data_IF_638373797281
#
_entry.id   IF_638373797281
#
_cell.length_a   1.000
_cell.length_b   1.000
_cell.length_c   1.000
_cell.angle_alpha   90.00
_cell.angle_beta   90.00
_cell.angle_gamma   90.00
#
_symmetry.space_group_name_H-M   'P 1'
#
loop_
_entity.id
_entity.type
_entity.pdbx_description
1 polymer ?
#
# COMPACT_ATOMS: atom_id res chain seq x y z
N UNK A 1 -11.39 -41.40 10.52
CA UNK A 1 -10.89 -40.22 11.09
C UNK A 1 -9.10 -40.57 11.29
N UNK A 2 -8.57 -39.53 9.92
CA UNK A 2 -6.92 -39.05 10.47
C UNK A 2 -6.83 -38.41 8.86
N UNK A 3 -7.06 -37.13 9.00
CA UNK A 3 -6.62 -35.90 7.49
C UNK A 3 -5.44 -35.82 7.95
N UNK A 4 -4.11 -36.33 7.01
CA UNK A 4 -3.48 -35.95 6.82
C UNK A 4 -2.88 -34.49 6.12
N UNK A 5 -2.54 -33.34 6.60
CA UNK A 5 -2.13 -32.30 6.28
C UNK A 5 -1.27 -32.69 5.75
N UNK A 6 -1.39 -32.00 3.68
CA UNK A 6 0.42 -31.81 2.95
C UNK A 6 0.17 -30.76 3.13
N UNK A 7 1.82 -30.05 3.82
CA UNK A 7 2.57 -28.96 3.72
C UNK A 7 2.67 -28.81 2.35
N UNK A 8 2.57 -27.35 1.53
CA UNK A 8 3.29 -27.16 0.24
C UNK A 8 4.39 -26.07 1.06
N UNK A 9 5.54 -26.23 0.84
CA UNK A 9 6.50 -25.60 0.73
C UNK A 9 6.36 -24.46 -0.70
N UNK A 10 6.63 -23.36 -0.62
CA UNK A 10 7.04 -22.41 -1.81
C UNK A 10 8.09 -22.74 -2.21
N UNK A 11 8.49 -23.21 -3.63
CA UNK A 11 9.58 -23.02 -4.46
C UNK A 11 10.62 -21.82 -4.08
N UNK A 12 11.58 -21.66 -3.88
CA UNK A 12 13.11 -20.98 -3.49
C UNK A 12 12.94 -20.29 -5.09
N UNK A 13 12.66 -18.87 -4.99
CA UNK A 13 12.72 -17.88 -6.49
C UNK A 13 14.19 -17.15 -6.23
N UNK A 14 15.41 -18.70 -6.70
CA UNK A 14 16.52 -18.32 -7.21
C UNK A 14 17.24 -18.59 -8.40
N UNK A 15 16.62 -17.37 -9.30
CA UNK A 15 17.01 -17.60 -10.80
C UNK A 15 16.17 -16.81 -12.05
N UNK A 16 16.63 -15.67 -11.32
CA UNK A 16 16.91 -14.54 -12.61
C UNK A 16 18.21 -13.55 -12.27
N UNK A 17 19.15 -13.99 -13.24
CA UNK A 17 20.76 -13.68 -12.86
C UNK A 17 20.93 -13.55 -14.80
N UNK A 18 20.97 -12.82 -15.33
CA UNK A 18 21.66 -12.62 -16.62
C UNK A 18 20.75 -11.89 -17.62
N UNK A 19 20.72 -10.80 -18.16
CA UNK A 19 21.35 -9.78 -19.60
C UNK A 19 20.81 -8.83 -19.06
N UNK A 20 22.21 -7.86 -19.31
CA UNK A 20 22.40 -6.25 -19.13
C UNK A 20 23.16 -6.17 -20.47
N UNK A 21 22.99 -5.24 -21.29
CA UNK A 21 23.33 -5.22 -22.73
C UNK A 21 24.26 -4.18 -22.22
N UNK A 22 25.65 -4.20 -22.48
CA UNK A 22 26.56 -3.18 -22.70
C UNK A 22 26.61 -2.06 -23.40
N UNK A 23 26.59 -0.84 -22.42
CA UNK A 23 26.89 0.56 -23.12
C UNK A 23 28.20 1.28 -22.54
N UNK A 24 29.43 1.38 -23.06
CA UNK A 24 30.49 1.64 -22.87
C UNK A 24 30.46 3.53 -23.07
N UNK A 25 30.87 4.17 -22.08
CA UNK A 25 30.91 5.52 -22.44
C UNK A 25 31.71 5.87 -21.37
N UNK A 26 33.15 5.60 -21.33
CA UNK A 26 34.51 6.02 -20.71
C UNK A 26 34.29 7.91 -20.91
N UNK A 27 34.34 8.66 -19.66
CA UNK A 27 35.40 9.70 -19.46
C UNK A 27 35.67 10.55 -18.21
N UNK A 28 37.02 10.14 -17.51
CA UNK A 28 37.82 11.28 -16.66
C UNK A 28 37.12 11.32 -14.76
N UNK A 29 37.83 10.68 -14.35
CA UNK A 29 38.96 10.86 -13.23
C UNK A 29 38.57 12.34 -12.48
N UNK A 30 38.37 12.53 -11.36
CA UNK A 30 39.61 13.22 -10.32
C UNK A 30 39.33 13.04 -8.90
N UNK A 31 40.08 12.50 -7.99
CA UNK A 31 39.97 12.43 -6.67
C UNK A 31 40.28 13.78 -5.88
N UNK A 32 39.92 13.24 -4.05
CA UNK A 32 40.12 14.17 -3.27
C UNK A 32 39.08 15.03 -3.30
N UNK A 33 38.42 15.01 -2.04
CA UNK A 33 39.11 15.09 -0.54
C UNK A 33 38.43 14.64 0.43
N UNK A 34 39.23 14.16 1.54
CA UNK A 34 38.73 13.93 2.60
C UNK A 34 39.04 14.63 3.57
N UNK A 35 38.10 14.49 5.18
CA UNK A 35 37.95 15.39 5.71
C UNK A 35 37.41 16.64 5.98
N UNK A 36 36.20 16.90 7.63
CA UNK A 36 36.18 17.63 8.46
C UNK A 36 34.80 16.90 9.77
N UNK A 37 34.81 16.33 10.15
CA UNK A 37 34.99 16.09 11.84
C UNK A 37 33.63 17.92 12.28
N UNK A 38 32.76 16.97 13.27
CA UNK A 38 32.87 17.90 14.39
C UNK A 38 31.17 18.44 14.79
N UNK A 39 30.37 17.91 15.22
CA UNK A 39 29.28 19.01 16.54
C UNK A 39 28.19 20.14 15.59
N UNK A 40 26.66 18.56 16.24
CA UNK A 40 25.73 20.17 16.64
C UNK A 40 25.56 19.54 17.64
N UNK A 41 25.68 20.16 19.14
CA UNK A 41 25.18 19.98 20.10
C UNK A 41 23.63 20.72 19.75
N UNK A 42 22.96 20.09 20.27
CA UNK A 42 21.45 20.97 20.71
C UNK A 42 21.75 21.60 22.24
N UNK A 43 21.35 23.20 22.18
CA UNK A 43 21.15 24.05 23.22
C UNK A 43 20.04 25.11 21.98
N UNK A 44 18.82 24.80 21.92
CA UNK A 44 17.85 26.27 22.02
C UNK A 44 17.67 26.54 23.05
N UNK A 45 17.75 27.31 23.84
CA UNK A 45 17.18 28.51 25.01
C UNK A 45 17.09 29.66 24.55
N UNK A 46 16.43 30.23 24.47
CA UNK A 46 16.09 31.65 23.82
C UNK A 46 16.92 33.21 25.24
N UNK A 47 17.25 34.22 24.59
CA UNK A 47 17.95 35.09 25.56
C UNK A 47 16.79 35.97 26.02
N UNK A 48 16.71 35.60 27.36
CA UNK A 48 16.53 37.34 28.12
C UNK A 48 17.11 38.18 28.82
N UNK A 49 16.78 39.42 28.34
CA UNK A 49 17.87 40.79 28.43
C UNK A 49 18.49 40.97 29.29
N UNK A 50 19.75 41.79 29.52
CA UNK A 50 20.37 41.70 30.39
C UNK A 50 20.16 43.47 30.96
N UNK A 51 19.44 43.13 32.62
CA UNK A 51 19.94 43.75 33.55
C UNK A 51 21.69 44.08 33.74
N UNK A 52 21.99 45.25 33.89
CA UNK A 52 23.54 45.73 34.65
C UNK A 52 23.42 45.36 35.89
N UNK A 53 23.96 45.36 36.73
CA UNK A 53 24.91 46.01 38.03
C UNK A 53 25.96 45.06 38.81
N UNK A 54 26.74 45.55 39.09
CA UNK A 54 27.78 45.49 40.01
C UNK A 54 28.88 44.25 40.08
N UNK A 55 30.09 44.04 39.53
CA UNK A 55 31.53 43.89 39.96
C UNK A 55 31.03 43.71 41.69
N UNK A 56 31.90 42.52 42.05
CA UNK A 56 32.52 42.28 43.23
C UNK A 56 33.48 41.10 43.15
N UNK A 57 34.89 41.07 44.35
CA UNK A 57 35.69 40.72 43.89
C UNK A 57 35.51 38.69 44.65
N UNK A 58 36.24 38.00 44.37
CA UNK A 58 37.02 36.98 44.86
C UNK A 58 36.77 35.79 45.52
N UNK A 59 37.46 34.74 45.21
CA UNK A 59 38.23 33.51 45.64
C UNK A 59 37.30 32.14 46.27
N UNK A 60 37.96 31.03 45.72
CA UNK A 60 38.75 29.96 45.65
C UNK A 60 38.22 29.41 47.08
N UNK A 61 37.28 27.88 46.62
CA UNK A 61 37.53 26.47 46.79
C UNK A 61 36.10 25.91 46.32
N UNK A 62 36.83 24.40 45.74
CA UNK A 62 37.03 23.45 45.95
C UNK A 62 36.82 22.69 46.73
N UNK A 63 35.61 21.90 46.35
CA UNK A 63 35.51 20.53 46.19
C UNK A 63 34.49 20.01 45.47
N UNK A 64 35.01 18.89 45.44
CA UNK A 64 35.00 17.42 44.66
C UNK A 64 33.98 16.82 44.84
N UNK A 65 32.69 16.65 44.32
CA UNK A 65 31.28 15.66 43.98
C UNK A 65 31.66 15.08 42.72
N UNK A 66 32.40 13.92 43.24
CA UNK A 66 32.01 13.28 42.19
C UNK A 66 30.22 12.27 42.02
N UNK A 67 29.36 13.14 41.02
CA UNK A 67 28.21 13.13 41.11
C UNK A 67 28.32 11.57 40.26
N UNK A 68 28.14 10.61 40.31
CA UNK A 68 27.68 9.42 39.59
C UNK A 68 26.22 9.66 38.47
N UNK A 69 26.60 10.27 37.47
CA UNK A 69 25.67 10.66 36.38
C UNK A 69 25.31 8.75 36.25
N UNK A 70 24.27 8.53 36.82
CA UNK A 70 23.19 7.77 36.35
C UNK A 70 23.02 7.24 34.90
N UNK A 71 23.78 6.72 33.67
CA UNK A 71 23.21 6.98 32.53
C UNK A 71 21.23 6.54 32.70
N UNK A 72 20.48 7.64 32.79
CA UNK A 72 19.08 7.79 32.70
C UNK A 72 19.33 7.60 31.13
N UNK A 73 18.66 5.98 31.14
CA UNK A 73 18.57 5.12 29.64
C UNK A 73 17.35 5.17 29.19
N UNK A 74 17.52 6.26 28.17
CA UNK A 74 16.39 7.11 27.87
C UNK A 74 15.60 5.80 27.00
N UNK A 75 14.48 5.39 27.64
CA UNK A 75 13.46 4.50 27.18
C UNK A 75 12.72 4.84 26.19
N UNK A 76 13.11 4.36 25.15
CA UNK A 76 12.26 4.80 23.46
C UNK A 76 10.81 4.67 23.41
N UNK A 77 10.39 5.62 23.15
CA UNK A 77 9.14 6.14 23.42
C UNK A 77 8.17 4.83 22.51
N UNK A 78 7.32 4.29 23.22
CA UNK A 78 5.55 2.94 22.74
C UNK A 78 5.18 4.03 21.79
N UNK A 79 5.29 3.25 20.58
CA UNK A 79 4.25 3.66 19.28
C UNK A 79 3.45 3.15 18.97
N UNK A 80 2.27 3.59 18.69
CA UNK A 80 0.86 3.51 18.70
C UNK A 80 0.41 3.29 17.19
N UNK A 81 0.86 1.75 16.37
CA UNK A 81 -0.04 1.93 15.25
C UNK A 81 -1.08 1.54 14.94
N UNK A 82 -2.30 2.11 14.14
CA UNK A 82 -3.27 1.30 13.78
C UNK A 82 -2.89 1.11 12.19
N UNK A 83 -3.50 -0.43 11.88
CA UNK A 83 -3.72 -0.97 10.30
C UNK A 83 -5.27 -1.12 10.02
N UNK A 84 -5.58 -0.63 8.85
CA UNK A 84 -6.73 -0.69 8.57
C UNK A 84 -7.12 -1.42 7.35
N UNK A 85 -8.41 -2.39 8.27
CA UNK A 85 -8.63 -3.81 7.14
C UNK A 85 -7.60 -4.78 7.13
N UNK A 86 -6.43 -4.86 7.21
CA UNK A 86 -5.56 -5.94 7.14
C UNK A 86 -4.49 -5.90 8.07
N UNK A 87 -5.12 -7.30 8.42
CA UNK A 87 -5.26 -8.32 9.91
C UNK A 87 -3.74 -9.04 9.71
N UNK A 88 -3.05 -9.66 9.12
CA UNK A 88 -2.52 -10.32 7.98
C UNK A 88 -0.78 -8.76 8.65
N UNK A 89 -0.89 -7.72 7.85
CA UNK A 89 -0.21 -7.15 7.54
C UNK A 89 0.32 -6.70 9.52
N UNK A 90 -0.72 -6.00 10.10
CA UNK A 90 -0.68 -6.19 11.39
C UNK A 90 0.06 -7.20 12.58
N UNK A 91 -0.17 -8.38 11.82
CA UNK A 91 0.60 -9.21 12.67
C UNK A 91 2.23 -9.34 12.18
N UNK A 92 2.22 -9.36 11.19
CA UNK A 92 3.90 -9.03 10.26
C UNK A 92 4.49 -8.20 10.88
N UNK A 93 3.84 -6.65 11.08
CA UNK A 93 4.58 -5.26 11.45
C UNK A 93 4.57 -5.62 12.64
N UNK A 94 3.55 -5.96 13.76
CA UNK A 94 4.31 -6.33 15.26
C UNK A 94 5.38 -7.14 15.39
N UNK A 95 5.81 -8.47 14.48
CA UNK A 95 6.62 -9.59 14.73
C UNK A 95 7.74 -8.64 14.30
N UNK A 96 7.82 -8.24 13.11
CA UNK A 96 9.34 -7.82 12.53
C UNK A 96 9.60 -6.62 12.89
N UNK A 97 8.92 -6.01 13.85
CA UNK A 97 9.31 -4.74 14.80
C UNK A 97 9.60 -5.01 16.03
N UNK A 98 9.27 -5.97 16.99
CA UNK A 98 10.03 -6.70 18.08
C UNK A 98 11.25 -7.31 17.74
N UNK A 99 11.70 -8.24 16.29
CA UNK A 99 12.89 -8.68 15.84
C UNK A 99 13.78 -7.75 15.33
N UNK A 100 13.51 -6.55 15.40
CA UNK A 100 14.94 -5.64 14.46
C UNK A 100 14.55 -4.21 15.08
N UNK A 101 13.75 -4.08 16.28
CA UNK A 101 14.02 -2.52 17.02
C UNK A 101 13.96 -2.53 18.57
N UNK A 102 14.50 -1.77 18.66
CA UNK A 102 14.93 -1.15 20.32
C UNK A 102 13.51 -0.72 21.11
N UNK A 103 12.81 -0.48 20.17
CA UNK A 103 11.40 0.36 20.51
C UNK A 103 10.43 -0.73 20.91
N UNK A 104 9.25 -0.20 21.76
CA UNK A 104 8.26 -0.91 21.53
C UNK A 104 7.20 -0.28 20.57
N UNK A 105 6.46 -1.06 19.70
CA UNK A 105 5.26 -1.06 19.32
C UNK A 105 3.68 -1.60 19.66
N UNK A 106 2.61 -1.27 19.80
CA UNK A 106 1.50 -1.46 19.81
C UNK A 106 0.79 -1.09 18.61
N UNK A 107 0.47 -2.64 17.68
CA UNK A 107 -0.46 -2.97 16.58
C UNK A 107 -1.68 -2.59 17.14
N UNK A 108 -2.58 -2.03 16.04
CA UNK A 108 -4.27 -2.26 16.07
C UNK A 108 -4.58 -2.19 15.39
N UNK A 109 -4.98 -3.47 14.77
CA UNK A 109 -5.74 -3.84 13.54
C UNK A 109 -7.42 -3.18 13.76
N UNK A 110 -8.16 -2.77 13.16
CA UNK A 110 -9.24 -2.00 12.70
C UNK A 110 -10.14 -2.33 11.23
N UNK A 111 -11.73 -1.97 11.16
CA UNK A 111 -12.11 -2.15 10.14
C UNK A 111 -12.55 -0.49 9.45
N UNK A 112 -12.27 -0.36 8.35
CA UNK A 112 -12.42 0.98 7.81
C UNK A 112 -13.80 1.84 8.26
N UNK A 113 -14.74 0.93 8.63
CA UNK A 113 -16.20 1.46 9.16
C UNK A 113 -15.82 2.14 10.39
N UNK A 114 -15.15 1.35 11.56
CA UNK A 114 -15.03 1.50 12.66
C UNK A 114 -14.02 3.01 12.24
N UNK A 115 -12.57 2.98 12.01
CA UNK A 115 -12.02 4.04 11.77
C UNK A 115 -13.35 5.92 10.76
N UNK A 116 -13.91 5.14 10.55
CA UNK A 116 -14.52 6.16 9.94
C UNK A 116 -15.68 7.01 10.78
N UNK A 117 -16.25 6.41 11.88
CA UNK A 117 -17.12 6.13 12.57
C UNK A 117 -16.47 6.86 14.09
N UNK A 118 -15.09 6.89 14.23
CA UNK A 118 -14.55 7.28 14.97
C UNK A 118 -14.50 8.78 15.68
N UNK A 119 -14.69 9.35 16.50
CA UNK A 119 -14.18 11.22 16.78
C UNK A 119 -12.80 11.87 16.61
N UNK A 120 -12.16 10.92 17.10
CA UNK A 120 -10.47 11.07 17.03
C UNK A 120 -9.55 9.47 16.17
N UNK A 121 -8.65 9.63 16.05
CA UNK A 121 -7.82 9.12 15.76
C UNK A 121 -6.46 9.14 16.86
N UNK A 122 -6.96 7.91 17.91
CA UNK A 122 -5.96 7.61 18.78
C UNK A 122 -4.39 6.76 18.56
N UNK A 123 -3.96 7.40 17.25
CA UNK A 123 -2.69 6.19 17.28
C UNK A 123 -1.18 7.65 16.83
N UNK A 124 0.13 7.21 17.03
CA UNK A 124 0.70 7.96 16.14
C UNK A 124 1.52 7.90 14.92
N UNK A 125 0.66 6.87 14.23
CA UNK A 125 0.82 6.02 12.78
C UNK A 125 -0.11 5.61 12.55
N UNK A 126 -0.60 5.62 11.15
CA UNK A 126 -1.70 4.36 10.37
C UNK A 126 -1.24 3.83 9.20
N UNK A 127 -1.82 2.73 9.50
CA UNK A 127 -1.75 2.23 7.87
C UNK A 127 -2.78 1.80 7.10
N UNK A 128 -3.45 2.82 5.94
CA UNK A 128 -5.13 2.73 5.54
C UNK A 128 -4.94 2.46 4.17
N UNK A 129 -6.40 1.68 3.46
CA UNK A 129 -6.30 1.83 2.17
C UNK A 129 -6.44 3.39 1.41
N UNK A 130 -5.60 3.49 0.21
CA UNK A 130 -5.18 4.87 -0.12
C UNK A 130 -6.70 5.19 -0.28
N UNK A 131 -7.70 4.69 -0.66
CA UNK A 131 -9.14 5.77 -0.64
C UNK A 131 -9.65 6.57 0.07
N UNK A 132 -9.35 6.22 1.75
CA UNK A 132 -8.98 7.25 2.85
C UNK A 132 -8.44 7.96 3.07
N UNK A 133 -7.65 8.29 1.53
CA UNK A 133 -6.67 9.63 2.34
C UNK A 133 -7.13 10.87 2.54
N UNK A 134 -8.24 11.32 1.59
CA UNK A 134 -8.82 12.39 1.60
C UNK A 134 -9.42 12.81 2.74
N UNK A 135 -9.97 11.64 3.39
CA UNK A 135 -10.89 11.63 4.16
C UNK A 135 -10.16 12.30 6.13
N UNK A 136 -9.06 11.16 5.95
CA UNK A 136 -8.19 11.33 6.73
C UNK A 136 -6.86 12.62 7.11
N UNK A 137 -7.04 13.71 5.91
CA UNK A 137 -6.62 14.67 5.54
C UNK A 137 -7.44 15.72 5.80
N UNK A 138 -8.67 15.72 5.24
CA UNK A 138 -9.96 16.60 5.45
C UNK A 138 -10.17 16.75 7.17
N UNK A 139 -9.97 15.96 7.78
CA UNK A 139 -10.29 15.62 8.98
C UNK A 139 -8.96 16.04 10.63
N UNK A 140 -7.79 16.15 9.64
CA UNK A 140 -6.35 16.28 9.96
C UNK A 140 -6.20 15.04 10.84
N UNK A 141 -6.20 14.26 10.64
CA UNK A 141 -6.14 12.91 11.62
C UNK A 141 -4.47 12.35 11.19
N UNK A 142 -4.29 13.19 10.11
CA UNK A 142 -2.83 12.60 9.21
C UNK A 142 -1.97 14.02 8.90
N UNK A 143 -0.65 14.19 9.18
CA UNK A 143 -0.25 15.39 9.09
C UNK A 143 0.31 15.20 7.19
N UNK A 144 1.28 16.76 7.11
CA UNK A 144 2.16 16.68 5.82
C UNK A 144 2.99 15.76 6.43
N UNK A 145 3.64 14.49 5.70
CA UNK A 145 4.52 13.87 5.23
C UNK A 145 5.70 14.71 5.29
N UNK A 146 6.86 14.65 6.24
CA UNK A 146 8.33 15.77 5.51
C UNK A 146 8.92 15.31 4.57
N UNK A 147 9.19 16.22 3.39
CA UNK A 147 10.06 15.80 2.45
C UNK A 147 11.52 14.96 2.77
N UNK A 148 12.71 15.32 3.70
CA UNK A 148 13.71 14.61 4.20
C UNK A 148 13.75 13.23 4.49
N UNK A 149 12.89 12.95 4.72
CA UNK A 149 12.62 10.76 4.60
C UNK A 149 12.68 10.51 2.89
N UNK A 150 11.44 11.18 2.25
CA UNK A 150 11.01 10.68 1.17
C UNK A 150 12.39 11.06 0.34
N UNK A 151 13.61 12.11 0.26
CA UNK A 151 14.39 12.38 -0.52
C UNK A 151 15.50 11.95 -0.17
N UNK A 152 15.92 10.91 1.11
CA UNK A 152 16.51 9.98 1.66
C UNK A 152 16.92 8.86 0.31
N UNK A 153 18.22 8.60 -0.09
CA UNK A 153 18.79 7.64 -0.60
C UNK A 153 18.05 5.91 0.24
N UNK A 154 17.82 5.96 1.31
CA UNK A 154 17.30 4.59 1.90
C UNK A 154 15.83 4.28 1.45
N UNK A 155 14.70 5.35 0.94
CA UNK A 155 13.84 5.20 0.27
C UNK A 155 13.40 4.94 -0.73
N UNK A 156 14.71 5.10 -1.50
CA UNK A 156 14.72 4.76 -3.02
C UNK A 156 13.52 4.97 -3.64
N UNK A 157 13.46 6.56 -3.73
CA UNK A 157 11.89 7.35 -4.05
C UNK A 157 11.90 6.64 -5.65
N UNK A 158 13.09 6.64 -6.70
CA UNK A 158 12.98 6.37 -8.17
C UNK A 158 12.77 4.84 -8.26
N UNK A 159 13.09 4.07 -7.73
CA UNK A 159 12.17 2.29 -7.61
C UNK A 159 10.76 2.35 -7.32
N UNK A 160 9.70 3.44 -7.08
CA UNK A 160 8.30 3.85 -6.63
C UNK A 160 7.50 3.87 -8.28
N UNK A 161 6.85 2.94 -8.93
CA UNK A 161 5.89 3.40 -9.88
C UNK A 161 5.37 5.12 -9.82
N UNK A 162 5.65 6.33 -10.70
CA UNK A 162 5.46 7.63 -11.10
C UNK A 162 3.81 7.93 -10.64
N UNK A 163 2.64 6.87 -10.40
CA UNK A 163 1.82 7.62 -9.90
C UNK A 163 1.29 6.83 -8.89
N UNK A 164 2.14 6.23 -8.13
CA UNK A 164 2.03 5.77 -7.29
C UNK A 164 2.98 6.74 -6.07
N UNK A 165 4.46 7.08 -6.70
CA UNK A 165 5.19 8.02 -5.88
C UNK A 165 4.14 9.30 -6.22
N UNK A 166 3.56 10.23 -6.76
CA UNK A 166 3.17 11.81 -6.95
C UNK A 166 1.29 11.85 -6.75
N UNK A 167 1.06 10.72 -7.19
CA UNK A 167 -0.91 11.04 -6.52
C UNK A 167 -1.07 10.38 -5.68
N UNK A 168 -1.23 8.41 -5.27
CA UNK A 168 -1.34 7.64 -4.38
C UNK A 168 -1.54 8.73 -3.00
N UNK A 169 -0.47 9.27 -2.44
CA UNK A 169 -0.10 9.74 -1.39
C UNK A 169 -0.62 11.28 -0.96
N UNK A 170 -0.94 12.04 -2.31
CA UNK A 170 -1.05 13.40 -2.28
C UNK A 170 -2.62 13.67 -2.27
N UNK A 171 -2.63 14.79 -1.61
CA UNK A 171 -3.84 15.19 -1.46
C UNK A 171 -3.60 17.07 -1.28
N UNK A 172 -4.50 17.72 -2.35
CA UNK A 172 -4.42 18.46 -3.00
C UNK A 172 -2.84 19.19 -3.78
N UNK A 173 -1.72 19.82 -3.02
CA UNK A 173 -0.24 19.85 -3.20
C UNK A 173 0.48 19.07 -2.56
N UNK A 174 0.50 18.63 -1.34
CA UNK A 174 1.09 18.24 -0.55
C UNK A 174 1.10 16.33 -0.12
N UNK A 175 2.13 16.14 0.28
CA UNK A 175 2.41 14.36 0.78
C UNK A 175 1.69 14.63 1.94
N UNK A 176 1.13 13.44 1.85
CA UNK A 176 0.27 13.15 3.44
C UNK A 176 0.80 11.55 3.55
N UNK A 177 1.24 10.88 2.79
CA UNK A 177 1.95 8.98 3.23
C UNK A 177 2.95 8.87 2.41
N UNK A 178 3.18 7.58 2.77
CA UNK A 178 4.41 6.98 2.02
C UNK A 178 3.94 5.60 1.20
N UNK A 179 3.44 5.16 0.25
CA UNK A 179 2.70 4.08 -0.74
C UNK A 179 3.68 2.63 0.03
N UNK A 180 2.75 1.79 0.00
CA UNK A 180 3.14 0.41 0.44
C UNK A 180 3.07 -0.24 -0.84
N UNK A 181 2.62 0.38 -1.62
CA UNK A 181 1.54 -0.01 -3.06
C UNK A 181 0.46 -0.32 -2.99
N UNK A 182 -0.01 -0.40 -4.49
CA UNK A 182 -1.85 -0.62 -4.42
C UNK A 182 -1.88 -2.02 -5.26
N UNK A 183 -2.82 -2.59 -4.49
CA UNK A 183 -3.30 -4.00 -5.30
C UNK A 183 -3.71 -3.53 -7.08
N UNK A 184 -3.54 -4.28 -7.45
CA UNK A 184 -3.63 -4.28 -9.00
C UNK A 184 -4.55 -5.54 -9.23
N UNK A 185 -5.85 -5.09 -10.28
CA UNK A 185 -6.84 -5.80 -10.82
C UNK A 185 -6.33 -6.57 -11.74
N UNK A 186 -5.73 -8.54 -11.92
CA UNK A 186 -5.30 -8.87 -13.02
C UNK A 186 -6.04 -9.82 -13.48
N UNK A 187 -5.86 -10.90 -14.66
CA UNK A 187 -6.61 -11.83 -14.64
C UNK A 187 -6.10 -12.80 -14.52
N UNK A 188 -6.00 -13.73 -13.75
CA UNK A 188 -5.30 -15.23 -13.14
C UNK A 188 -6.60 -16.14 -14.35
N UNK A 189 -5.16 -17.00 -15.14
CA UNK A 189 -6.24 -18.40 -15.81
C UNK A 189 -5.34 -19.36 -15.51
N UNK A 190 -5.87 -20.18 -15.63
CA UNK A 190 -5.24 -21.78 -15.82
C UNK A 190 -4.86 -22.13 -16.96
N UNK A 191 -3.52 -21.72 -16.95
CA UNK A 191 -2.80 -22.01 -18.49
C UNK A 191 -2.43 -23.34 -19.30
N UNK A 192 -2.67 -24.35 -18.40
CA UNK A 192 -3.33 -25.75 -18.81
C UNK A 192 -4.52 -26.03 -19.75
N UNK A 193 -5.92 -25.52 -19.62
CA UNK A 193 -7.06 -25.89 -20.20
C UNK A 193 -6.70 -24.45 -21.15
N UNK A 194 -5.78 -23.38 -21.25
CA UNK A 194 -6.41 -22.44 -22.75
C UNK A 194 -5.00 -23.38 -23.63
N UNK A 195 -4.09 -23.75 -23.39
CA UNK A 195 -3.02 -24.81 -24.12
C UNK A 195 -4.10 -25.58 -24.78
N UNK A 196 -5.21 -26.28 -24.05
CA UNK A 196 -5.68 -27.27 -24.65
C UNK A 196 -6.85 -27.41 -25.19
N UNK A 197 -7.59 -26.05 -25.04
CA UNK A 197 -8.47 -25.75 -25.83
C UNK A 197 -8.12 -24.51 -26.88
N UNK A 198 -6.78 -24.17 -27.51
CA UNK A 198 -5.90 -23.52 -28.28
C UNK A 198 -6.61 -22.04 -28.33
N UNK A 199 -6.94 -21.82 -27.31
CA UNK A 199 -7.24 -20.17 -26.70
C UNK A 199 -6.61 -18.91 -26.41
N UNK A 200 -6.17 -18.04 -26.42
CA UNK A 200 -5.55 -17.00 -25.98
C UNK A 200 -6.21 -16.40 -24.57
N UNK A 201 -5.41 -15.82 -23.86
CA UNK A 201 -5.93 -14.70 -22.66
C UNK A 201 -6.75 -13.94 -23.41
N UNK A 202 -8.11 -13.36 -22.67
CA UNK A 202 -9.01 -12.43 -23.55
C UNK A 202 -8.34 -11.49 -23.46
N UNK A 203 -8.62 -9.72 -24.06
CA UNK A 203 -8.17 -8.79 -24.07
C UNK A 203 -9.38 -7.95 -24.13
N UNK A 204 -10.56 -8.50 -24.19
CA UNK A 204 -11.62 -7.40 -24.03
C UNK A 204 -12.47 -8.26 -22.97
N UNK A 205 -13.27 -7.20 -22.42
CA UNK A 205 -14.41 -7.93 -21.58
C UNK A 205 -15.41 -9.11 -22.53
N UNK A 206 -16.16 -8.83 -24.10
CA UNK A 206 -16.39 -9.46 -24.63
C UNK A 206 -16.03 -10.82 -24.59
N UNK A 207 -14.68 -10.75 -25.64
CA UNK A 207 -13.82 -12.18 -25.40
C UNK A 207 -14.04 -12.70 -24.09
N UNK A 208 -13.46 -12.60 -22.95
CA UNK A 208 -14.04 -13.19 -21.55
C UNK A 208 -15.20 -13.62 -21.47
N UNK A 209 -16.38 -12.81 -21.55
CA UNK A 209 -17.33 -13.42 -21.31
C UNK A 209 -17.44 -14.22 -22.20
N UNK A 210 -17.64 -14.55 -23.40
CA UNK A 210 -17.56 -15.69 -24.07
C UNK A 210 -16.97 -16.79 -23.87
N UNK A 211 -15.37 -16.55 -23.26
CA UNK A 211 -14.55 -17.49 -22.50
C UNK A 211 -15.31 -18.06 -21.60
N UNK A 212 -15.90 -17.61 -20.63
CA UNK A 212 -16.33 -17.22 -19.07
C UNK A 212 -17.78 -18.73 -20.02
N UNK A 213 -18.44 -18.90 -20.81
CA UNK A 213 -19.61 -19.43 -21.52
C UNK A 213 -19.18 -20.40 -21.64
N UNK A 214 -18.07 -20.68 -22.37
CA UNK A 214 -17.22 -21.72 -22.91
C UNK A 214 -17.26 -22.36 -21.79
N UNK A 215 -16.02 -22.18 -21.20
CA UNK A 215 -15.34 -22.77 -19.55
C UNK A 215 -16.33 -23.38 -19.06
N UNK A 216 -17.54 -22.48 -19.66
CA UNK A 216 -18.78 -23.13 -18.33
C UNK A 216 -19.69 -24.65 -18.75
N UNK A 217 -19.26 -24.98 -19.96
CA UNK A 217 -19.37 -26.27 -20.55
C UNK A 217 -18.10 -27.53 -19.79
N UNK A 218 -18.73 -27.96 -18.99
CA UNK A 218 -17.30 -29.21 -18.06
C UNK A 218 -17.05 -30.06 -19.05
N UNK A 219 -17.69 -30.61 -20.15
CA UNK A 219 -17.08 -31.54 -21.14
C UNK A 219 -15.94 -31.23 -21.86
N UNK A 220 -16.02 -30.18 -22.59
CA UNK A 220 -14.69 -29.44 -22.89
C UNK A 220 -13.40 -29.36 -22.25
N UNK A 221 -13.63 -29.48 -20.65
CA UNK A 221 -12.61 -29.60 -20.02
C UNK A 221 -11.78 -30.85 -20.13
N UNK A 222 -12.62 -31.83 -20.76
CA UNK A 222 -12.28 -33.58 -20.47
C UNK A 222 -11.38 -33.68 -18.89
N UNK A 223 -9.95 -34.33 -18.98
CA UNK A 223 -9.50 -34.76 -18.05
C UNK A 223 -9.14 -33.80 -16.97
N UNK A 224 -9.13 -32.22 -17.80
CA UNK A 224 -9.29 -31.27 -16.72
C UNK A 224 -10.01 -30.74 -16.31
N UNK A 225 -11.31 -31.43 -15.87
CA UNK A 225 -12.56 -31.28 -15.78
C UNK A 225 -11.96 -31.81 -13.76
N UNK A 226 -13.02 -30.86 -12.87
CA UNK A 226 -12.47 -31.69 -11.17
C UNK A 226 -13.15 -32.97 -11.62
N UNK A 227 -13.61 -33.44 -10.44
CA UNK A 227 -14.02 -35.08 -10.03
C UNK A 227 -15.86 -34.38 -9.93
N UNK A 228 -16.81 -35.27 -11.04
CA UNK A 228 -18.24 -35.01 -10.73
C UNK A 228 -18.98 -34.34 -9.42
N UNK A 229 -18.56 -34.57 -8.93
CA UNK A 229 -19.29 -34.48 -7.45
C UNK A 229 -18.59 -33.03 -7.10
N UNK A 230 -16.98 -32.53 -7.38
CA UNK A 230 -16.78 -31.30 -7.27
C UNK A 230 -17.87 -30.11 -8.01
N UNK A 231 -17.65 -28.67 -7.00
CA UNK A 231 -18.32 -27.51 -8.00
C UNK A 231 -17.21 -27.06 -8.88
N UNK A 232 -17.43 -26.92 -10.32
CA UNK A 232 -16.83 -26.12 -11.16
C UNK A 232 -17.65 -24.50 -11.37
N UNK A 233 -16.62 -23.82 -11.71
CA UNK A 233 -17.21 -22.35 -12.02
C UNK A 233 -16.20 -21.93 -13.15
N UNK A 234 -16.49 -21.08 -13.99
CA UNK A 234 -15.69 -21.12 -15.58
C UNK A 234 -14.39 -19.89 -14.64
N UNK A 235 -14.84 -18.95 -14.20
CA UNK A 235 -14.74 -17.66 -13.16
C UNK A 235 -14.88 -17.54 -11.63
N UNK A 236 -13.72 -16.85 -11.04
CA UNK A 236 -14.32 -16.18 -10.08
C UNK A 236 -13.93 -15.00 -9.93
N UNK A 237 -15.09 -13.78 -10.22
CA UNK A 237 -14.59 -12.50 -9.17
C UNK A 237 -15.19 -12.19 -8.04
N UNK A 238 -14.07 -11.01 -7.82
CA UNK A 238 -14.36 -10.71 -6.23
C UNK A 238 -15.65 -9.47 -6.55
N UNK A 239 -17.04 -10.49 -6.14
CA UNK A 239 -17.93 -9.46 -5.80
C UNK A 239 -18.60 -9.32 -4.71
N UNK A 240 -17.28 -9.69 -3.94
CA UNK A 240 -17.86 -9.26 -2.12
C UNK A 240 -17.88 -7.82 -1.91
N UNK A 241 -18.33 -7.25 -0.91
CA UNK A 241 -17.96 -5.73 -0.48
C UNK A 241 -16.99 -5.30 -0.46
N UNK A 242 -16.71 -4.01 -0.25
CA UNK A 242 -15.46 -3.66 -1.09
C UNK A 242 -15.07 -3.94 -2.50
N UNK A 243 -14.86 -5.10 -2.61
CA UNK A 243 -14.20 -5.40 -3.77
C UNK A 243 -15.53 -5.42 -5.29
N UNK A 244 -16.35 -5.46 -4.84
CA UNK A 244 -17.81 -5.20 -6.06
C UNK A 244 -17.82 -3.80 -6.80
N UNK A 245 -17.64 -2.97 -5.95
CA UNK A 245 -17.33 -1.78 -6.50
C UNK A 245 -16.49 -1.34 -7.45
N UNK A 246 -14.98 -2.07 -7.02
CA UNK A 246 -13.55 -1.59 -7.57
C UNK A 246 -13.71 -2.39 -8.59
N UNK A 247 -14.65 -4.10 -9.11
CA UNK A 247 -14.68 -4.63 -10.37
C UNK A 247 -15.62 -3.93 -11.13
N UNK A 248 -16.87 -3.33 -10.73
CA UNK A 248 -17.79 -2.53 -11.48
C UNK A 248 -17.11 -1.17 -11.86
N UNK A 249 -15.84 -0.16 -11.49
CA UNK A 249 -15.33 0.10 -11.82
C UNK A 249 -13.85 -0.08 -13.17
N UNK A 250 -13.50 -1.43 -12.76
CA UNK A 250 -12.48 -1.60 -13.55
C UNK A 250 -13.38 -2.47 -14.73
N UNK A 251 -14.30 -2.79 -15.11
CA UNK A 251 -15.21 -3.50 -16.22
C UNK A 251 -15.72 -2.05 -17.13
N UNK A 252 -16.25 -0.97 -16.09
CA UNK A 252 -16.59 0.44 -16.81
C UNK A 252 -15.37 1.38 -17.37
N UNK A 253 -14.21 1.00 -16.99
CA UNK A 253 -12.88 1.86 -17.31
C UNK A 253 -12.99 2.23 -18.77
N UNK A 254 -12.78 1.18 -19.36
CA UNK A 254 -12.87 1.09 -21.09
C UNK A 254 -13.94 1.73 -21.91
N UNK A 255 -14.91 1.71 -21.17
CA UNK A 255 -16.48 2.31 -21.82
C UNK A 255 -16.21 3.91 -21.21
N UNK A 256 -15.97 4.23 -20.45
CA UNK A 256 -16.16 5.47 -19.61
C UNK A 256 -15.11 6.30 -20.18
N UNK A 257 -14.01 5.98 -20.49
CA UNK A 257 -12.64 6.27 -20.79
C UNK A 257 -12.47 6.47 -22.48
N UNK A 258 -12.98 7.71 -22.87
CA UNK A 258 -12.76 7.94 -24.68
C UNK A 258 -11.99 9.29 -24.40
N UNK A 259 -11.20 9.61 -25.39
CA UNK A 259 -9.97 10.55 -25.78
C UNK A 259 -10.91 12.02 -26.18
N UNK A 260 -12.46 11.94 -26.31
CA UNK A 260 -12.99 12.89 -25.83
C UNK A 260 -13.92 13.22 -24.56
N UNK A 261 -13.67 12.76 -23.91
CA UNK A 261 -14.49 12.27 -22.55
C UNK A 261 -13.67 12.76 -21.67
N UNK A 262 -13.54 14.09 -20.94
CA UNK A 262 -13.03 14.59 -19.93
C UNK A 262 -13.51 14.31 -18.46
N UNK A 263 -14.78 13.65 -18.27
CA UNK A 263 -15.60 13.33 -16.66
C UNK A 263 -15.92 11.72 -17.25
N UNK A 264 -14.85 10.96 -15.67
CA UNK A 264 -15.22 9.43 -15.89
C UNK A 264 -16.55 9.02 -14.90
N UNK A 265 -16.28 9.63 -13.52
CA UNK A 265 -16.58 9.30 -12.25
C UNK A 265 -17.64 10.61 -11.93
N UNK A 266 -17.55 11.99 -12.22
CA UNK A 266 -17.90 12.79 -11.93
C UNK A 266 -17.98 14.44 -12.89
N UNK A 267 -18.55 14.65 -12.91
CA UNK A 267 -18.89 15.91 -14.12
C UNK A 267 -17.69 16.96 -13.46
N UNK A 268 -16.42 17.22 -13.83
CA UNK A 268 -15.85 17.85 -13.71
C UNK A 268 -16.08 19.70 -13.54
N UNK A 269 -17.62 20.20 -13.84
CA UNK A 269 -17.65 21.56 -13.93
C UNK A 269 -18.68 21.22 -12.50
N UNK A 270 -19.57 20.77 -12.07
CA UNK A 270 -21.05 20.35 -11.88
C UNK A 270 -20.63 19.27 -10.38
N UNK A 271 -19.54 19.27 -10.39
CA UNK A 271 -19.88 17.71 -9.30
C UNK A 271 -20.66 16.61 -9.43
N UNK A 272 -21.34 16.37 -10.22
CA UNK A 272 -22.39 15.72 -10.51
C UNK A 272 -22.12 14.37 -10.68
N UNK A 273 -22.38 13.00 -9.74
CA UNK A 273 -22.05 11.76 -10.16
C UNK A 273 -22.45 11.22 -11.45
N UNK A 274 -21.32 10.73 -12.08
CA UNK A 274 -21.79 10.06 -13.55
C UNK A 274 -22.28 8.33 -13.49
N UNK A 275 -22.18 7.77 -12.38
CA UNK A 275 -22.17 6.64 -12.07
C UNK A 275 -22.99 5.70 -12.40
N UNK A 276 -24.58 6.37 -12.84
CA UNK A 276 -25.65 6.03 -13.23
C UNK A 276 -25.82 5.80 -15.13
N UNK A 277 -24.64 6.27 -15.49
CA UNK A 277 -24.52 6.49 -16.88
C UNK A 277 -24.13 5.43 -17.49
N UNK A 278 -24.35 5.39 -19.00
CA UNK A 278 -24.03 4.42 -19.97
C UNK A 278 -22.58 3.25 -19.83
N UNK A 279 -21.87 3.55 -19.51
CA UNK A 279 -20.48 2.97 -18.83
C UNK A 279 -20.66 1.90 -17.73
N UNK A 280 -21.57 2.04 -17.08
CA UNK A 280 -21.28 1.97 -15.63
C UNK A 280 -22.79 0.83 -15.81
N UNK A 281 -23.42 1.40 -16.14
CA UNK A 281 -25.26 0.75 -16.34
C UNK A 281 -24.82 -0.67 -17.11
N UNK A 282 -24.30 -0.62 -18.43
CA UNK A 282 -23.07 -1.67 -19.04
C UNK A 282 -22.27 -3.00 -18.35
N UNK A 283 -21.37 -2.30 -17.72
CA UNK A 283 -20.46 -2.67 -16.99
C UNK A 283 -21.06 -3.58 -15.58
N UNK A 284 -22.58 -2.85 -15.03
CA UNK A 284 -22.85 -4.03 -14.15
C UNK A 284 -23.96 -4.92 -14.67
N UNK A 285 -24.72 -5.02 -16.16
CA UNK A 285 -25.40 -5.67 -16.60
C UNK A 285 -24.38 -7.02 -17.28
N UNK A 286 -22.92 -6.65 -17.47
CA UNK A 286 -21.86 -7.96 -18.11
C UNK A 286 -21.31 -8.47 -16.69
N UNK A 287 -21.24 -7.97 -15.11
CA UNK A 287 -21.12 -8.34 -13.98
C UNK A 287 -22.39 -9.51 -13.65
N UNK A 288 -23.18 -8.85 -13.88
CA UNK A 288 -24.62 -9.86 -13.65
C UNK A 288 -24.18 -10.70 -14.95
N UNK A 289 -24.16 -10.71 -15.58
CA UNK A 289 -23.77 -12.42 -16.38
C UNK A 289 -22.92 -12.85 -16.11
N UNK A 290 -21.48 -12.68 -15.66
CA UNK A 290 -20.55 -13.30 -15.19
C UNK A 290 -20.73 -14.16 -13.81
N UNK A 291 -21.76 -13.45 -12.93
CA UNK A 291 -22.16 -14.04 -11.40
C UNK A 291 -22.76 -15.23 -11.49
N UNK A 292 -23.81 -14.99 -12.47
CA UNK A 292 -24.72 -15.96 -13.01
C UNK A 292 -23.70 -17.41 -13.25
N UNK A 293 -23.28 -17.58 -13.47
CA UNK A 293 -22.18 -18.54 -13.78
C UNK A 293 -21.17 -19.24 -12.87
N UNK A 294 -21.23 -18.32 -11.39
CA UNK A 294 -21.29 -18.78 -10.31
C UNK A 294 -22.21 -19.77 -9.13
N UNK A 295 -21.30 -20.63 -8.48
CA UNK A 295 -22.24 -21.20 -7.63
C UNK A 295 -22.70 -20.08 -6.58
N UNK A 296 -23.62 -20.04 -6.47
CA UNK A 296 -24.21 -19.66 -5.55
C UNK A 296 -23.22 -19.74 -4.01
N UNK A 297 -22.18 -18.57 -3.70
CA UNK A 297 -21.68 -18.18 -2.46
C UNK A 297 -22.93 -18.68 -1.13
N UNK A 298 -22.75 -19.67 -1.00
CA UNK A 298 -23.71 -19.56 1.19
C UNK A 298 -22.86 -18.74 1.61
N UNK A 299 -23.65 -17.90 2.39
CA UNK A 299 -22.87 -16.88 3.51
C UNK A 299 -22.48 -17.83 4.50
#
# INVERSE_FOLDING_TARGET
>A
MNASLIEVTPPSFNHFRDASPAASGVWRRSPLVLLLLASILFAGCQPSSPDSDSRTDRAASGDSGASDAATDSLALPKIRLTVVDDAPLAEAVERHWNARSAGEVVVRNIASAELLAAEHLNSDAVIYPSGLLGTLAERRWIVEFPMEPIDAAEYQRDGIFTLQRLHEPAWGKAIYAVSLGSPQLVLAFRRDIFERLKVQPPTTWAEYQTLVEQLGDRALLGELAPAEDAAWTATVEPNDQGWAALMLLARAAPYARHRSQFSTLFNVRTMQPLIDGPPFTRALDEMRMAIGQQPATTP
#
